data_IF_932846747439
#
_entry.id   IF_932846747439
#
_cell.length_a   1.000
_cell.length_b   1.000
_cell.length_c   1.000
_cell.angle_alpha   90.00
_cell.angle_beta   90.00
_cell.angle_gamma   90.00
#
_symmetry.space_group_name_H-M   'P 1'
#
loop_
_entity.id
_entity.type
_entity.pdbx_description
1 polymer ?
#
# COMPACT_ATOMS: atom_id res chain seq x y z
N UNK A 1 14.59 -3.92 -6.55
CA UNK A 1 13.03 -3.88 -6.69
C UNK A 1 12.34 -4.74 -6.71
N UNK A 2 12.92 -6.19 -7.32
CA UNK A 2 12.71 -7.52 -7.48
C UNK A 2 12.35 -8.04 -5.89
N UNK A 3 11.31 -8.51 -6.31
CA UNK A 3 10.22 -9.29 -4.91
C UNK A 3 9.70 -10.86 -5.24
N UNK A 4 9.79 -11.33 -4.31
CA UNK A 4 9.06 -12.44 -4.54
C UNK A 4 7.62 -12.06 -3.73
N UNK A 5 7.20 -11.31 -2.89
CA UNK A 5 6.13 -10.59 -2.47
C UNK A 5 5.32 -9.72 -3.34
N UNK A 6 4.33 -10.05 -3.72
CA UNK A 6 3.34 -9.60 -4.83
C UNK A 6 2.73 -7.86 -4.22
N UNK A 7 2.71 -7.90 -3.28
CA UNK A 7 2.78 -6.40 -2.23
C UNK A 7 3.53 -5.15 -2.71
N UNK A 8 3.18 -4.36 -3.03
CA UNK A 8 3.63 -2.98 -3.73
C UNK A 8 3.48 -1.91 -2.36
N UNK A 9 3.45 -2.62 -1.08
CA UNK A 9 3.39 -1.60 -0.01
C UNK A 9 4.61 -2.32 0.93
N UNK A 10 4.87 -3.33 1.20
CA UNK A 10 5.98 -3.39 1.20
C UNK A 10 7.41 -3.31 0.47
N UNK A 11 7.27 -3.86 -0.75
CA UNK A 11 8.84 -3.15 -1.41
C UNK A 11 8.77 -1.64 -1.82
N UNK A 12 7.94 -0.51 -1.23
CA UNK A 12 7.41 0.67 -1.07
C UNK A 12 8.23 1.11 0.22
N UNK A 13 7.80 0.45 1.58
CA UNK A 13 8.40 0.44 2.70
C UNK A 13 10.15 0.92 2.90
N UNK A 14 10.67 -0.93 2.02
CA UNK A 14 11.41 -0.98 2.20
C UNK A 14 12.54 -0.56 1.60
N UNK A 15 12.19 0.47 0.50
CA UNK A 15 12.57 1.39 -0.78
C UNK A 15 12.87 2.67 0.27
N UNK A 16 11.89 2.92 1.26
CA UNK A 16 12.05 4.01 1.63
C UNK A 16 12.91 4.34 2.68
N UNK A 17 13.11 2.87 3.50
CA UNK A 17 13.89 3.11 4.64
C UNK A 17 15.26 3.01 4.17
N UNK A 18 15.42 2.12 2.73
CA UNK A 18 16.55 1.89 2.39
C UNK A 18 17.49 3.39 1.70
N UNK A 19 16.70 4.29 1.51
CA UNK A 19 16.81 5.67 0.99
C UNK A 19 17.56 6.18 2.58
N UNK A 20 16.52 5.88 3.66
CA UNK A 20 17.12 7.04 4.53
C UNK A 20 18.24 6.14 5.01
N UNK A 21 18.03 5.29 5.49
CA UNK A 21 19.46 4.88 5.87
C UNK A 21 20.77 5.00 5.14
N UNK A 22 20.75 5.16 3.57
CA UNK A 22 21.67 5.32 3.07
C UNK A 22 21.99 6.78 3.30
N UNK A 23 20.87 7.76 3.05
CA UNK A 23 21.20 9.55 3.29
C UNK A 23 21.39 9.59 4.84
N UNK A 24 21.62 8.59 6.19
CA UNK A 24 22.33 8.35 7.44
C UNK A 24 23.80 7.90 7.54
N UNK A 25 23.80 7.04 6.52
CA UNK A 25 25.50 6.57 6.32
C UNK A 25 26.26 7.70 5.42
N UNK A 26 26.00 8.39 4.59
CA UNK A 26 26.42 9.30 3.47
C UNK A 26 26.56 8.24 2.46
N UNK A 27 25.75 7.98 2.47
CA UNK A 27 25.61 6.77 1.29
C UNK A 27 25.14 7.28 -0.22
N UNK A 28 25.65 6.86 -1.63
CA UNK A 28 24.59 7.11 -2.72
C UNK A 28 23.75 6.10 -2.84
N UNK A 29 22.25 6.58 -3.31
CA UNK A 29 21.71 5.55 -3.50
C UNK A 29 20.64 5.38 -4.86
N UNK A 30 20.74 3.98 -5.41
CA UNK A 30 20.53 3.70 -6.86
C UNK A 30 19.47 2.84 -6.16
N UNK A 31 18.26 2.99 -7.68
CA UNK A 31 17.24 2.19 -8.32
C UNK A 31 17.87 0.92 -9.19
N UNK A 32 17.30 -0.14 -8.71
CA UNK A 32 17.60 -0.98 -9.56
C UNK A 32 15.94 -2.20 -9.68
N UNK A 33 15.74 -1.76 -10.97
CA UNK A 33 14.09 -2.05 -11.25
C UNK A 33 14.11 -2.99 -12.02
N UNK A 34 15.09 -3.84 -12.96
CA UNK A 34 15.08 -4.67 -13.73
C UNK A 34 14.31 -5.77 -14.10
N UNK A 35 14.00 -6.32 -12.72
CA UNK A 35 13.14 -7.01 -12.59
C UNK A 35 11.75 -7.20 -11.64
N UNK A 36 11.35 -6.06 -11.32
CA UNK A 36 10.60 -5.09 -10.97
C UNK A 36 9.12 -5.82 -11.14
N UNK A 37 7.98 -6.42 -10.59
CA UNK A 37 6.96 -6.94 -11.23
C UNK A 37 5.97 -6.07 -11.62
N UNK A 38 6.31 -4.69 -10.98
CA UNK A 38 5.07 -4.01 -11.54
C UNK A 38 5.86 -2.84 -12.69
N UNK A 39 7.23 -3.11 -13.18
CA UNK A 39 7.48 -2.43 -14.71
C UNK A 39 8.92 -1.66 -13.76
N UNK A 40 8.79 -0.72 -14.41
CA UNK A 40 9.80 0.90 -14.51
C UNK A 40 9.60 1.80 -13.20
N UNK A 41 10.52 1.88 -12.19
CA UNK A 41 10.11 2.80 -11.22
C UNK A 41 9.64 4.53 -12.02
N UNK A 42 10.69 4.39 -13.13
CA UNK A 42 10.30 5.88 -13.94
C UNK A 42 8.74 5.76 -14.40
N UNK A 43 7.92 4.81 -14.68
CA UNK A 43 6.69 4.66 -14.94
C UNK A 43 5.47 5.40 -13.95
N UNK A 44 6.27 5.39 -13.15
CA UNK A 44 5.29 6.08 -11.91
C UNK A 44 5.80 7.27 -10.94
N UNK A 45 6.97 7.24 -11.08
CA UNK A 45 7.85 8.63 -10.45
C UNK A 45 9.26 8.72 -11.31
N UNK A 46 8.79 10.23 -10.89
CA UNK A 46 10.16 11.09 -10.99
C UNK A 46 11.54 10.32 -10.70
N UNK A 47 12.23 10.43 -11.72
CA UNK A 47 13.88 9.89 -10.91
C UNK A 47 14.24 10.46 -9.84
N UNK A 48 15.06 9.78 -9.03
CA UNK A 48 15.59 9.90 -7.39
C UNK A 48 16.31 10.80 -7.77
N UNK A 49 17.14 11.30 -6.72
CA UNK A 49 17.72 12.99 -6.81
C UNK A 49 19.44 12.53 -6.93
N UNK A 50 19.84 12.84 -7.95
CA UNK A 50 21.07 12.61 -9.04
C UNK A 50 22.25 12.79 -8.10
N UNK A 51 23.04 11.79 -8.08
CA UNK A 51 24.48 11.63 -7.62
C UNK A 51 25.87 11.95 -8.10
N UNK A 52 26.52 12.39 -7.46
CA UNK A 52 27.81 12.54 -8.29
C UNK A 52 28.47 11.63 -8.69
N UNK A 53 27.96 10.19 -8.43
CA UNK A 53 28.98 8.78 -8.23
C UNK A 53 28.18 8.16 -9.19
N UNK A 54 28.93 7.12 -10.16
CA UNK A 54 27.96 5.91 -11.16
C UNK A 54 27.78 5.09 -10.50
N UNK A 55 26.58 4.33 -10.52
CA UNK A 55 26.12 3.13 -9.87
C UNK A 55 27.89 2.08 -10.29
N UNK A 56 27.47 1.45 -8.83
CA UNK A 56 29.00 0.46 -8.63
C UNK A 56 29.05 -0.82 -9.74
N UNK A 57 29.45 -1.71 -10.21
CA UNK A 57 29.63 -2.34 -10.97
C UNK A 57 28.89 -3.84 -10.43
N UNK A 58 28.39 -4.47 -11.16
CA UNK A 58 28.12 -6.06 -10.43
C UNK A 58 28.83 -6.48 -9.52
N UNK A 59 29.70 -6.58 -9.59
CA UNK A 59 31.39 -7.35 -8.61
C UNK A 59 31.58 -6.96 -7.55
N UNK A 60 31.19 -5.87 -7.33
CA UNK A 60 31.27 -4.45 -6.34
C UNK A 60 30.22 -4.76 -5.05
N UNK A 61 29.11 -4.67 -5.53
CA UNK A 61 28.02 -5.00 -4.76
C UNK A 61 27.61 -6.43 -4.14
N UNK A 62 27.16 -6.24 -2.86
CA UNK A 62 27.38 -7.29 -1.92
C UNK A 62 26.12 -6.97 -0.92
N UNK A 63 25.73 -8.35 -0.94
CA UNK A 63 23.83 -8.03 -0.15
C UNK A 63 24.63 -7.94 1.24
N UNK A 64 25.50 -8.55 2.03
CA UNK A 64 25.99 -8.49 3.36
C UNK A 64 27.44 -8.21 3.30
N UNK A 65 28.44 -7.69 4.48
CA UNK A 65 27.55 -7.65 5.31
C UNK A 65 27.20 -6.01 5.52
N UNK A 66 26.56 -5.63 6.64
CA UNK A 66 25.67 -4.12 6.65
C UNK A 66 26.80 -3.03 6.16
N UNK A 67 27.99 -3.10 6.61
CA UNK A 67 29.57 -2.58 6.09
C UNK A 67 29.76 -2.43 5.01
N UNK A 68 29.36 -3.36 4.07
CA UNK A 68 29.70 -3.55 2.78
C UNK A 68 29.54 -1.50 2.27
N UNK A 69 30.60 -1.63 1.36
CA UNK A 69 30.95 -0.22 0.19
C UNK A 69 29.49 -0.17 -0.52
N UNK A 70 29.58 -1.56 -1.53
CA UNK A 70 28.20 -0.80 -2.19
C UNK A 70 27.23 -1.94 -1.81
N UNK A 71 26.29 -1.85 -0.43
CA UNK A 71 25.35 -2.64 -0.15
C UNK A 71 23.94 -2.91 -1.40
N UNK A 72 23.89 -4.13 -1.49
CA UNK A 72 22.55 -4.10 -2.15
C UNK A 72 21.54 -4.38 -1.02
N UNK A 73 20.10 -3.97 -1.31
CA UNK A 73 18.94 -4.27 -0.59
C UNK A 73 17.78 -4.82 -1.56
N UNK A 74 17.56 -5.84 -1.50
CA UNK A 74 16.59 -6.75 -2.05
C UNK A 74 15.47 -7.19 -1.19
N UNK A 75 14.25 -7.90 -1.55
CA UNK A 75 13.11 -8.66 -0.78
C UNK A 75 14.46 -9.87 0.03
N UNK A 76 14.79 -10.34 -0.66
CA UNK A 76 15.49 -11.38 -0.27
C UNK A 76 16.54 -11.63 0.75
N UNK A 77 17.07 -10.56 1.16
CA UNK A 77 17.99 -9.91 2.10
C UNK A 77 17.19 -8.63 3.19
N UNK A 78 16.51 -8.23 3.01
CA UNK A 78 15.67 -7.11 3.55
C UNK A 78 15.65 -7.39 5.12
N UNK A 79 14.76 -8.79 5.55
CA UNK A 79 14.79 -9.33 6.88
C UNK A 79 16.33 -9.12 7.66
N UNK A 80 17.56 -9.96 6.93
CA UNK A 80 18.84 -9.91 7.44
C UNK A 80 19.29 -8.21 7.97
N UNK A 81 18.77 -7.27 7.04
CA UNK A 81 19.64 -5.61 6.91
C UNK A 81 18.85 -5.08 7.59
N UNK A 82 16.86 -5.28 8.43
CA UNK A 82 16.14 -4.36 8.57
C UNK A 82 15.83 -5.30 9.75
N UNK A 83 16.44 -6.09 10.12
CA UNK A 83 16.27 -7.21 11.02
C UNK A 83 16.46 -6.85 12.50
N UNK A 84 16.33 -7.52 13.61
CA UNK A 84 16.49 -7.42 14.88
C UNK A 84 17.52 -6.25 15.67
N UNK A 85 18.59 -6.58 14.96
CA UNK A 85 20.18 -5.63 15.02
C UNK A 85 19.67 -4.85 14.61
N UNK A 86 19.01 -4.38 13.44
CA UNK A 86 18.53 -2.81 13.08
C UNK A 86 18.11 -2.24 14.11
N UNK A 87 16.58 -3.16 14.30
CA UNK A 87 15.85 -2.57 14.99
C UNK A 87 16.21 -2.04 16.77
N UNK A 88 16.74 -2.64 16.97
CA UNK A 88 17.66 -2.41 18.78
C UNK A 88 18.73 -1.61 18.15
N UNK A 89 19.73 -0.95 16.96
CA UNK A 89 20.79 -0.13 16.45
C UNK A 89 19.92 1.56 16.86
N UNK A 90 18.77 1.15 16.32
CA UNK A 90 17.67 2.50 15.54
C UNK A 90 16.37 2.56 16.99
N UNK A 91 16.14 1.87 17.76
CA UNK A 91 15.34 1.82 18.66
C UNK A 91 16.06 3.13 19.87
N UNK A 92 15.55 3.69 20.18
CA UNK A 92 16.12 4.46 21.56
C UNK A 92 15.51 3.74 23.06
N UNK A 93 16.62 3.50 23.51
CA UNK A 93 16.38 2.67 24.60
C UNK A 93 15.51 3.68 25.69
N UNK A 94 15.46 5.11 25.82
CA UNK A 94 14.58 5.44 27.30
C UNK A 94 13.68 5.76 26.27
N UNK A 95 13.32 5.79 25.19
CA UNK A 95 12.01 5.97 24.80
C UNK A 95 10.84 5.43 24.77
N UNK A 96 9.63 5.90 25.30
CA UNK A 96 8.32 5.25 25.85
C UNK A 96 7.74 4.37 24.05
N UNK A 97 7.15 3.37 24.17
CA UNK A 97 6.78 2.34 23.26
C UNK A 97 6.38 2.80 22.06
N UNK A 98 5.73 4.23 22.01
CA UNK A 98 5.39 5.02 20.47
C UNK A 98 6.43 5.82 19.87
N UNK A 99 7.59 5.88 20.50
CA UNK A 99 8.43 7.06 20.26
C UNK A 99 9.70 5.63 19.73
N UNK A 100 9.55 4.29 20.05
CA UNK A 100 10.83 3.25 20.12
C UNK A 100 11.24 3.67 18.78
N UNK A 101 10.55 3.44 17.67
CA UNK A 101 10.75 3.59 16.21
C UNK A 101 10.74 4.99 15.65
N UNK A 102 10.85 5.86 15.95
CA UNK A 102 10.98 7.41 15.14
C UNK A 102 12.03 7.54 14.33
N UNK A 103 13.02 6.45 14.91
CA UNK A 103 14.39 7.30 13.88
C UNK A 103 14.06 6.45 12.54
N UNK A 104 13.66 5.04 12.51
CA UNK A 104 12.89 4.50 11.62
C UNK A 104 11.74 4.79 10.60
N UNK A 105 10.98 5.41 11.29
CA UNK A 105 9.38 6.06 10.71
C UNK A 105 10.56 7.50 9.87
N UNK A 106 11.56 8.38 11.09
CA UNK A 106 11.95 9.34 9.45
C UNK A 106 12.66 9.11 8.46
N UNK A 107 13.62 7.86 8.60
CA UNK A 107 14.36 7.27 7.64
C UNK A 107 13.30 6.76 6.56
N UNK A 108 11.88 6.26 6.88
CA UNK A 108 11.13 6.21 5.98
C UNK A 108 10.41 7.45 5.41
N UNK A 109 10.05 7.96 6.34
CA UNK A 109 9.62 9.75 5.84
C UNK A 109 10.70 10.73 4.89
N UNK A 110 11.57 10.50 5.03
CA UNK A 110 12.94 10.99 4.44
C UNK A 110 12.67 10.03 3.14
N UNK A 111 12.71 8.95 2.93
CA UNK A 111 12.89 7.81 1.43
C UNK A 111 11.20 8.30 1.04
N UNK A 112 9.97 8.11 1.37
CA UNK A 112 9.06 8.89 0.83
C UNK A 112 9.42 10.15 0.55
N UNK A 113 9.50 10.75 0.98
CA UNK A 113 9.66 12.57 0.47
C UNK A 113 10.64 13.17 -0.98
N UNK A 114 11.66 11.63 -1.23
CA UNK A 114 12.33 12.10 -2.17
C UNK A 114 11.91 11.39 -3.33
N UNK A 115 11.55 10.04 -3.06
CA UNK A 115 11.19 9.06 -3.93
C UNK A 115 9.93 9.00 -4.91
N UNK A 116 8.72 9.46 -3.74
CA UNK A 116 7.26 9.29 -3.61
C UNK A 116 6.61 10.61 -4.76
N UNK A 117 7.40 11.04 -6.44
CA UNK A 117 6.57 12.07 -6.67
C UNK A 117 6.04 11.33 -8.05
N UNK A 118 4.70 11.08 -7.66
CA UNK A 118 3.76 10.90 -8.97
C UNK A 118 4.05 11.63 -10.06
N UNK A 119 3.82 11.26 -11.56
CA UNK A 119 4.24 11.97 -12.60
C UNK A 119 3.09 11.85 -13.20
N UNK A 120 3.07 12.18 -14.84
CA UNK A 120 2.30 12.86 -15.77
C UNK A 120 0.82 12.87 -15.38
N UNK A 121 -0.51 12.20 -16.22
CA UNK A 121 -1.85 12.41 -15.37
C UNK A 121 -1.76 11.81 -13.93
N UNK A 122 -1.19 11.56 -13.36
CA UNK A 122 -1.51 10.38 -12.42
C UNK A 122 -1.33 11.65 -10.74
N UNK A 123 0.20 12.62 -11.72
CA UNK A 123 0.33 13.51 -10.79
C UNK A 123 -0.76 14.47 -10.69
N UNK A 124 -1.12 14.61 -11.88
CA UNK A 124 -2.35 15.98 -12.32
C UNK A 124 -3.46 15.71 -11.49
N UNK A 125 -4.06 14.23 -11.31
CA UNK A 125 -5.27 13.84 -11.01
C UNK A 125 -5.00 14.21 -9.41
N UNK A 126 -3.68 13.89 -8.71
CA UNK A 126 -3.61 14.09 -7.34
C UNK A 126 -3.56 15.49 -6.88
N UNK A 127 -3.22 16.38 -7.49
CA UNK A 127 -3.23 17.79 -6.88
C UNK A 127 -4.58 17.87 -7.33
N UNK A 128 -5.47 17.56 -8.18
CA UNK A 128 -7.10 18.11 -8.75
C UNK A 128 -7.39 17.58 -6.94
N UNK A 129 -7.24 16.41 -6.73
CA UNK A 129 -8.06 15.83 -6.02
C UNK A 129 -7.78 16.88 -4.18
N UNK A 130 -6.41 16.84 -4.00
CA UNK A 130 -5.58 17.90 -3.07
C UNK A 130 -6.02 19.22 -2.67
N UNK A 131 -6.80 19.68 -4.58
CA UNK A 131 -7.15 21.19 -4.15
C UNK A 131 -8.76 20.79 -4.25
N UNK A 132 -9.74 20.12 -4.45
CA UNK A 132 -10.79 19.87 -3.89
C UNK A 132 -10.84 19.81 -2.84
N UNK A 133 -10.28 18.79 -1.96
CA UNK A 133 -10.22 18.70 -0.73
C UNK A 133 -9.68 19.61 0.10
N UNK A 134 -9.07 20.65 -0.48
CA UNK A 134 -8.71 22.37 0.17
C UNK A 134 -10.14 22.77 0.22
N UNK A 135 -10.48 23.24 -1.12
CA UNK A 135 -11.60 24.23 -1.27
C UNK A 135 -13.02 23.44 -0.50
N UNK A 136 -13.54 22.45 -0.68
CA UNK A 136 -14.54 21.90 -0.54
C UNK A 136 -15.03 21.30 0.71
N UNK A 137 -13.38 21.02 1.92
CA UNK A 137 -13.66 20.23 2.68
C UNK A 137 -13.16 21.31 4.04
N UNK A 138 -11.56 21.61 3.67
CA UNK A 138 -10.84 22.57 4.37
C UNK A 138 -11.24 23.68 4.81
N UNK A 139 -11.33 24.75 3.98
CA UNK A 139 -11.90 26.11 3.73
C UNK A 139 -12.84 26.32 4.60
N UNK A 140 -14.03 25.42 4.74
CA UNK A 140 -15.36 25.72 5.02
C UNK A 140 -15.55 24.66 6.43
N UNK A 141 -14.50 24.64 7.39
CA UNK A 141 -14.04 23.99 8.39
C UNK A 141 -14.73 22.12 8.44
N UNK A 142 -15.05 21.65 7.08
CA UNK A 142 -14.81 20.50 7.27
C UNK A 142 -13.54 19.42 7.25
N UNK A 143 -14.13 18.03 7.68
CA UNK A 143 -13.13 17.20 8.21
C UNK A 143 -12.88 16.02 6.85
N UNK A 144 -11.29 15.94 6.41
CA UNK A 144 -10.97 14.87 5.62
C UNK A 144 -10.92 13.17 6.33
N UNK A 145 -11.94 12.31 5.90
CA UNK A 145 -11.44 10.66 6.79
C UNK A 145 -11.55 9.84 5.39
N UNK A 146 -9.70 9.45 5.57
CA UNK A 146 -9.46 8.04 4.83
C UNK A 146 -9.57 6.81 5.67
N UNK A 147 -10.03 5.94 4.89
CA UNK A 147 -10.41 4.41 5.38
C UNK A 147 -9.47 3.77 4.39
N UNK A 148 -8.86 2.99 4.73
CA UNK A 148 -7.84 1.69 3.71
C UNK A 148 -8.23 1.00 4.56
N UNK A 149 -9.37 -0.26 4.01
CA UNK A 149 -9.49 -1.63 4.10
C UNK A 149 -8.56 -2.37 3.32
N UNK A 150 -8.07 -3.56 3.95
CA UNK A 150 -7.29 -4.53 3.45
C UNK A 150 -7.87 -6.03 3.33
N UNK A 151 -8.72 -6.57 2.58
CA UNK A 151 -8.95 -8.43 2.37
C UNK A 151 -7.60 -8.94 1.59
N UNK A 152 -7.89 -9.99 1.33
CA UNK A 152 -7.24 -11.13 0.79
C UNK A 152 -6.32 -11.36 1.34
N UNK A 153 -4.72 -11.66 0.77
CA UNK A 153 -4.13 -12.67 1.55
C UNK A 153 -3.48 -11.41 2.98
N UNK A 154 -4.26 -10.68 3.31
CA UNK A 154 -3.46 -10.46 4.60
C UNK A 154 -4.59 -10.26 5.79
N UNK A 155 -4.00 -10.90 6.90
CA UNK A 155 -5.28 -11.27 7.64
C UNK A 155 -4.76 -10.05 9.20
N UNK A 156 -5.77 -9.75 9.85
CA UNK A 156 -5.16 -8.85 11.38
C UNK A 156 -4.59 -9.35 12.16
N UNK A 157 -3.68 -9.00 12.65
CA UNK A 157 -3.11 -9.48 14.08
C UNK A 157 -3.65 -10.00 14.91
N UNK A 158 -4.64 -8.96 15.51
CA UNK A 158 -6.40 -8.90 16.28
C UNK A 158 -6.24 -11.07 16.25
N UNK A 159 -5.70 -11.57 17.25
CA UNK A 159 -6.38 -13.27 17.00
C UNK A 159 -7.82 -13.63 16.68
N UNK A 160 -8.43 -12.76 17.07
CA UNK A 160 -9.76 -12.80 17.11
C UNK A 160 -10.28 -12.83 15.24
N UNK A 161 -9.60 -12.41 14.40
CA UNK A 161 -9.41 -11.61 13.22
C UNK A 161 -8.19 -12.79 12.43
N UNK A 162 -7.30 -12.90 13.18
CA UNK A 162 -6.65 -13.44 12.32
C UNK A 162 -6.67 -14.52 11.12
N UNK A 163 -8.31 -15.19 11.23
CA UNK A 163 -8.89 -16.16 10.42
C UNK A 163 -10.10 -15.82 9.35
N UNK A 164 -10.13 -14.22 9.43
CA UNK A 164 -10.69 -13.00 8.50
C UNK A 164 -10.38 -11.98 8.35
N UNK A 165 -11.17 -11.07 8.74
CA UNK A 165 -10.84 -9.59 7.88
C UNK A 165 -11.36 -8.61 8.90
N UNK A 166 -10.82 -7.55 9.73
CA UNK A 166 -11.53 -6.82 10.39
C UNK A 166 -13.01 -6.59 9.79
N UNK A 167 -14.40 -6.37 10.83
CA UNK A 167 -15.48 -6.05 10.43
C UNK A 167 -15.41 -4.96 10.07
N UNK A 168 -16.66 -4.46 8.82
CA UNK A 168 -16.17 -3.16 8.44
C UNK A 168 -17.65 -1.99 9.08
N UNK A 169 -18.01 -2.64 10.25
CA UNK A 169 -18.56 -1.58 10.99
C UNK A 169 -17.45 -0.85 12.11
N UNK A 170 -16.05 -1.80 12.37
CA UNK A 170 -15.26 -1.20 13.12
C UNK A 170 -14.92 0.10 12.58
N UNK A 171 -14.52 -0.07 11.43
CA UNK A 171 -14.31 1.07 10.50
C UNK A 171 -15.89 2.13 10.34
N UNK A 172 -16.33 2.09 10.31
CA UNK A 172 -17.92 3.15 10.30
C UNK A 172 -17.50 3.47 11.93
N UNK A 173 -17.95 2.74 12.94
CA UNK A 173 -17.91 3.03 14.41
C UNK A 173 -16.63 3.89 14.88
N UNK A 174 -15.16 3.84 14.02
CA UNK A 174 -14.21 4.40 14.45
C UNK A 174 -14.44 5.95 13.65
N UNK A 175 -15.22 5.83 12.22
CA UNK A 175 -15.41 7.28 11.70
C UNK A 175 -15.68 7.77 12.33
N UNK A 176 -17.48 7.29 12.87
CA UNK A 176 -18.05 8.45 13.75
C UNK A 176 -17.73 9.10 15.00
N UNK A 177 -17.12 8.09 15.29
CA UNK A 177 -16.17 8.75 16.87
C UNK A 177 -15.50 9.84 16.16
N UNK A 178 -14.00 9.98 15.11
CA UNK A 178 -14.04 10.87 14.78
C UNK A 178 -14.53 12.48 14.54
N UNK A 179 -15.60 11.91 13.88
CA UNK A 179 -16.60 12.96 13.22
C UNK A 179 -17.18 13.14 14.20
N UNK A 180 -17.73 12.71 15.16
CA UNK A 180 -18.25 13.60 16.43
C UNK A 180 -17.21 14.24 17.25
N UNK A 181 -16.41 13.93 17.31
CA UNK A 181 -15.36 14.56 18.10
C UNK A 181 -14.89 16.02 17.29
N UNK A 182 -14.54 15.60 16.30
CA UNK A 182 -14.44 17.33 15.09
C UNK A 182 -15.50 18.05 15.25
N UNK A 183 -17.06 17.65 15.37
CA UNK A 183 -17.92 18.54 15.39
C UNK A 183 -17.93 19.16 17.00
N UNK A 184 -17.93 18.48 18.10
CA UNK A 184 -17.68 19.29 19.25
C UNK A 184 -16.97 20.05 19.18
N UNK A 185 -15.95 20.58 18.38
CA UNK A 185 -15.04 21.63 18.14
C UNK A 185 -15.58 23.09 17.89
N UNK A 186 -17.24 22.83 17.74
CA UNK A 186 -18.19 24.07 17.31
C UNK A 186 -18.93 24.30 18.79
N UNK A 187 -18.66 23.68 19.84
CA UNK A 187 -18.84 24.44 20.67
C UNK A 187 -20.28 24.68 21.08
N UNK A 188 -21.08 24.04 20.70
CA UNK A 188 -22.56 24.37 20.63
C UNK A 188 -23.31 25.12 19.61
N UNK A 189 -22.39 25.43 18.85
CA UNK A 189 -22.72 26.47 17.48
C UNK A 189 -23.15 25.13 16.68
N UNK A 190 -25.08 25.14 16.28
CA UNK A 190 -25.51 24.05 15.77
C UNK A 190 -25.42 24.44 14.28
N UNK A 191 -25.09 25.69 14.21
CA UNK A 191 -24.75 26.27 12.82
C UNK A 191 -24.01 25.99 11.96
N UNK A 192 -22.80 26.17 13.06
CA UNK A 192 -21.09 25.63 12.31
C UNK A 192 -21.06 24.50 13.05
N UNK A 193 -21.76 23.43 13.51
CA UNK A 193 -21.70 22.18 13.05
C UNK A 193 -22.45 21.21 12.26
N UNK A 194 -23.37 22.48 11.96
CA UNK A 194 -24.02 21.79 10.76
C UNK A 194 -23.31 21.83 9.23
N UNK A 195 -22.43 23.18 9.40
CA UNK A 195 -21.66 23.75 8.27
C UNK A 195 -20.63 22.31 7.89
N UNK A 196 -19.66 22.22 9.09
CA UNK A 196 -18.87 21.60 9.43
C UNK A 196 -19.29 19.93 9.09
N UNK A 197 -20.20 19.02 9.47
CA UNK A 197 -20.55 18.25 9.13
C UNK A 197 -21.34 18.44 7.19
N UNK A 198 -21.81 19.13 6.77
CA UNK A 198 -22.00 19.06 5.10
C UNK A 198 -20.78 18.98 4.48
N UNK A 199 -19.98 19.86 5.05
CA UNK A 199 -18.61 20.13 4.49
C UNK A 199 -17.31 18.68 4.64
N UNK A 200 -17.69 17.69 5.59
CA UNK A 200 -16.97 16.80 6.00
C UNK A 200 -17.01 15.98 4.87
N UNK A 201 -15.51 15.10 4.57
CA UNK A 201 -16.08 13.83 3.51
C UNK A 201 -15.26 12.84 3.84
N UNK A 202 -15.70 11.69 3.77
CA UNK A 202 -14.98 10.32 3.82
C UNK A 202 -14.53 9.96 2.62
N UNK A 203 -13.39 9.14 2.39
CA UNK A 203 -12.62 8.37 1.48
C UNK A 203 -12.32 7.06 1.55
N UNK A 204 -12.76 6.26 0.53
CA UNK A 204 -12.60 4.72 0.38
C UNK A 204 -11.39 4.46 -0.19
N UNK A 205 -10.63 3.44 0.33
CA UNK A 205 -9.83 2.64 -0.71
C UNK A 205 -9.64 1.34 -0.33
N UNK A 206 -10.31 0.36 -1.17
CA UNK A 206 -10.20 -0.61 -0.47
C UNK A 206 -9.81 -1.62 -1.76
N UNK A 207 -8.77 -3.29 -1.46
CA UNK A 207 -8.38 -4.27 -2.87
C UNK A 207 -9.58 -5.17 -2.58
N UNK A 208 -10.90 -4.95 -2.16
CA UNK A 208 -12.15 -5.72 -1.75
C UNK A 208 -13.15 -4.85 -2.64
N UNK A 209 -13.61 -4.96 -4.19
CA UNK A 209 -14.66 -4.33 -4.46
C UNK A 209 -16.36 -4.22 -3.54
N UNK A 210 -16.30 -5.00 -3.13
CA UNK A 210 -17.37 -5.22 -2.62
C UNK A 210 -17.89 -3.97 -1.11
N UNK A 211 -16.69 -3.88 -0.52
CA UNK A 211 -16.50 -3.30 0.39
C UNK A 211 -16.68 -1.49 -0.08
N UNK A 212 -17.01 -1.39 -1.36
CA UNK A 212 -17.16 -0.37 -2.23
C UNK A 212 -19.16 0.03 -1.99
N UNK A 213 -19.93 -1.33 -2.13
CA UNK A 213 -21.09 -0.82 -1.88
C UNK A 213 -21.70 -1.70 -0.99
N UNK A 214 -21.08 -1.88 0.13
CA UNK A 214 -21.14 -2.23 1.68
C UNK A 214 -22.52 -1.66 2.34
N UNK A 215 -23.13 -1.96 3.65
CA UNK A 215 -24.12 -1.10 3.69
C UNK A 215 -23.43 0.21 5.11
N UNK A 216 -21.83 -0.62 5.45
CA UNK A 216 -21.65 0.49 6.81
C UNK A 216 -20.77 1.42 5.64
N UNK A 217 -20.12 0.96 4.50
CA UNK A 217 -19.11 2.08 4.02
C UNK A 217 -19.71 2.54 2.68
N UNK A 218 -20.66 2.26 1.94
CA UNK A 218 -20.93 2.73 0.57
C UNK A 218 -20.85 4.26 0.51
N UNK A 219 -21.70 4.79 1.23
CA UNK A 219 -21.18 6.34 1.15
C UNK A 219 -20.28 6.70 0.87
N UNK A 220 -19.26 6.32 1.68
CA UNK A 220 -17.99 6.91 1.33
C UNK A 220 -17.71 7.55 -0.15
N UNK A 221 -17.14 8.42 -0.42
CA UNK A 221 -15.98 8.41 -1.64
C UNK A 221 -14.91 7.60 -1.68
N UNK A 222 -14.69 6.78 -3.33
CA UNK A 222 -13.73 6.29 -3.39
C UNK A 222 -12.15 7.25 -3.79
N UNK A 223 -11.21 6.96 -2.84
CA UNK A 223 -10.39 7.29 -3.23
C UNK A 223 -9.74 8.33 -3.86
N UNK A 224 -9.63 7.18 -5.24
CA UNK A 224 -9.60 7.53 -6.84
C UNK A 224 -10.54 6.45 -7.18
N UNK A 225 -11.55 7.67 -8.52
CA UNK A 225 -11.86 6.95 -9.28
C UNK A 225 -10.95 7.01 -10.92
N UNK A 226 -9.82 7.22 -11.02
CA UNK A 226 -9.25 7.34 -12.11
C UNK A 226 -8.91 6.06 -12.89
N UNK A 227 -8.64 4.90 -12.05
CA UNK A 227 -8.65 3.55 -12.02
C UNK A 227 -9.33 2.50 -11.26
N UNK A 228 -10.52 2.44 -12.25
CA UNK A 228 -11.30 1.09 -11.15
C UNK A 228 -11.03 -0.33 -11.73
N UNK A 229 -10.59 -1.05 -10.99
CA UNK A 229 -10.56 -2.55 -11.14
C UNK A 229 -12.13 -3.22 -11.51
N UNK A 230 -12.36 -3.90 -12.11
CA UNK A 230 -13.57 -4.40 -12.92
C UNK A 230 -14.05 -5.26 -11.83
N UNK A 231 -14.91 -5.68 -11.13
CA UNK A 231 -15.57 -6.83 -9.95
C UNK A 231 -16.02 -7.91 -11.31
N UNK A 232 -16.40 -9.02 -10.87
CA UNK A 232 -16.36 -10.40 -11.65
C UNK A 232 -18.13 -10.07 -12.23
N UNK A 233 -18.76 -9.43 -11.62
CA UNK A 233 -20.42 -9.64 -11.51
C UNK A 233 -20.38 -7.94 -12.60
N UNK A 234 -19.05 -6.97 -12.38
CA UNK A 234 -19.36 -6.07 -13.93
C UNK A 234 -18.60 -6.42 -14.61
N UNK A 235 -17.51 -7.22 -14.89
CA UNK A 235 -17.42 -8.27 -15.84
C UNK A 235 -18.45 -8.64 -16.72
N UNK A 236 -18.72 -9.23 -16.52
CA UNK A 236 -20.21 -10.78 -16.64
C UNK A 236 -21.52 -9.83 -16.68
N UNK A 237 -21.67 -8.93 -16.07
CA UNK A 237 -23.06 -7.67 -17.02
C UNK A 237 -22.53 -7.23 -18.14
N UNK A 238 -21.02 -6.83 -18.27
CA UNK A 238 -21.04 -6.33 -19.60
C UNK A 238 -20.32 -7.16 -20.54
N UNK A 239 -20.34 -8.44 -20.06
CA UNK A 239 -19.90 -9.96 -21.37
C UNK A 239 -21.54 -10.09 -22.00
N UNK A 240 -22.09 -9.55 -23.23
CA UNK A 240 -23.24 -9.91 -23.25
C UNK A 240 -22.79 -11.40 -24.87
N UNK A 241 -23.63 -12.45 -24.16
CA UNK A 241 -23.46 -13.92 -24.99
C UNK A 241 -22.14 -14.57 -25.12
N UNK A 242 -22.14 -15.78 -24.39
CA UNK A 242 -22.02 -17.16 -25.08
C UNK A 242 -20.85 -17.52 -25.12
N UNK A 243 -20.24 -16.65 -24.44
CA UNK A 243 -17.96 -17.36 -24.43
C UNK A 243 -18.06 -18.13 -22.85
N UNK A 244 -17.94 -19.14 -22.77
CA UNK A 244 -17.25 -20.03 -21.45
C UNK A 244 -16.11 -19.65 -21.37
N UNK A 245 -15.24 -18.29 -21.21
CA UNK A 245 -14.07 -17.56 -20.42
C UNK A 245 -14.32 -17.38 -18.92
N UNK A 246 -14.24 -18.08 -18.43
CA UNK A 246 -14.18 -17.81 -16.88
C UNK A 246 -13.59 -16.13 -16.63
N UNK A 247 -14.59 -15.29 -16.29
CA UNK A 247 -14.25 -14.03 -16.17
C UNK A 247 -13.29 -14.23 -14.86
N UNK A 248 -12.28 -14.07 -14.62
CA UNK A 248 -11.60 -14.09 -13.47
C UNK A 248 -11.44 -12.36 -13.02
N UNK A 249 -12.50 -12.20 -11.91
CA UNK A 249 -13.11 -10.68 -12.02
C UNK A 249 -12.17 -10.85 -10.57
N UNK A 250 -11.57 -9.64 -10.01
CA UNK A 250 -11.14 -9.40 -8.73
C UNK A 250 -12.31 -9.20 -7.71
N UNK A 251 -12.00 -10.43 -6.70
CA UNK A 251 -13.06 -10.70 -5.35
C UNK A 251 -12.41 -11.25 -4.23
N UNK A 252 -12.74 -10.68 -3.19
CA UNK A 252 -12.65 -11.19 -1.65
C UNK A 252 -11.08 -10.28 -1.53
N UNK A 253 -10.37 -9.48 -2.81
CA UNK A 253 -9.63 -8.71 -2.20
C UNK A 253 -8.23 -9.26 -3.51
N UNK A 254 -7.10 -8.54 -2.65
CA UNK A 254 -5.75 -8.97 -3.53
C UNK A 254 -5.36 -9.90 -3.02
N UNK A 255 -4.43 -10.76 -3.72
CA UNK A 255 -4.20 -12.48 -4.21
C UNK A 255 -3.31 -11.87 -4.68
N UNK A 256 -1.75 -12.59 -3.87
CA UNK A 256 -0.48 -12.75 -4.32
C UNK A 256 -0.62 -13.76 -5.79
N UNK A 257 -1.29 -14.93 -5.83
CA UNK A 257 -1.21 -15.93 -6.78
C UNK A 257 -2.20 -15.32 -8.03
N UNK A 258 -2.98 -14.30 -7.61
CA UNK A 258 -4.03 -14.09 -8.56
C UNK A 258 -2.97 -13.07 -9.44
N UNK A 259 -2.37 -11.98 -8.88
CA UNK A 259 -1.47 -11.43 -9.03
C UNK A 259 -0.22 -11.50 -10.08
N UNK A 260 0.08 -13.03 -9.58
CA UNK A 260 0.99 -13.72 -10.66
C UNK A 260 0.47 -14.10 -11.74
N UNK A 261 -0.53 -14.64 -11.82
CA UNK A 261 -1.45 -14.92 -12.55
C UNK A 261 -2.20 -13.54 -13.48
N UNK A 262 -1.67 -12.35 -13.70
CA UNK A 262 -2.80 -11.48 -14.72
C UNK A 262 -1.83 -11.92 -15.90
N UNK A 263 -2.51 -11.33 -16.95
CA UNK A 263 -2.54 -11.08 -18.26
C UNK A 263 -2.07 -12.83 -18.98
N UNK A 264 -2.48 -13.45 -18.25
CA UNK A 264 -1.85 -15.13 -18.90
C UNK A 264 -3.25 -15.62 -19.41
N UNK A 265 -3.58 -16.14 -20.27
CA UNK A 265 -4.24 -16.81 -21.30
C UNK A 265 -4.68 -18.43 -21.07
N UNK A 266 -6.03 -18.95 -20.93
CA UNK A 266 -6.29 -20.00 -20.50
C UNK A 266 -5.93 -20.90 -21.08
N UNK A 267 -5.60 -21.06 -22.12
CA UNK A 267 -4.72 -22.02 -23.28
C UNK A 267 -3.19 -22.30 -22.72
N UNK A 268 -2.37 -20.63 -21.73
CA UNK A 268 -1.23 -21.32 -21.82
C UNK A 268 -1.42 -22.01 -19.91
N UNK A 269 -2.49 -22.21 -19.41
CA UNK A 269 -2.43 -23.23 -18.57
C UNK A 269 -2.37 -24.44 -18.80
N UNK A 270 -3.37 -24.88 -19.70
CA UNK A 270 -3.57 -26.47 -19.92
C UNK A 270 -2.59 -26.77 -21.06
N UNK A 271 -1.60 -26.27 -21.54
CA UNK A 271 -0.17 -26.52 -22.19
C UNK A 271 0.48 -26.86 -20.92
N UNK A 272 1.04 -26.39 -19.67
CA UNK A 272 1.75 -26.54 -18.88
C UNK A 272 1.29 -27.32 -17.38
N UNK A 273 0.00 -27.59 -17.56
CA UNK A 273 -0.32 -28.41 -16.63
C UNK A 273 -0.37 -27.49 -15.01
N UNK A 274 -0.96 -26.75 -14.76
CA UNK A 274 -0.66 -25.88 -13.52
C UNK A 274 -2.07 -25.53 -13.40
N UNK A 275 -2.54 -25.58 -12.06
CA UNK A 275 -3.80 -25.82 -11.52
C UNK A 275 -4.15 -23.86 -11.89
N UNK A 276 -5.78 -23.42 -12.02
CA UNK A 276 -6.29 -22.23 -12.51
C UNK A 276 -6.08 -21.15 -10.96
N UNK A 277 -5.81 -20.05 -11.27
CA UNK A 277 -5.87 -19.16 -9.80
C UNK A 277 -7.24 -18.98 -9.43
N UNK A 278 -7.05 -19.53 -7.77
CA UNK A 278 -8.73 -19.66 -7.31
C UNK A 278 -8.52 -18.29 -6.08
N UNK A 279 -10.12 -17.96 -5.88
CA UNK A 279 -9.66 -17.09 -4.68
C UNK A 279 -9.77 -18.13 -3.30
N UNK A 280 -9.47 -19.36 -3.38
CA UNK A 280 -9.27 -19.98 -2.21
C UNK A 280 -7.78 -19.49 -1.83
N UNK A 281 -7.85 -19.19 -0.51
CA UNK A 281 -6.11 -19.32 -0.20
C UNK A 281 -5.75 -20.67 -0.35
N UNK A 282 -4.60 -21.00 0.39
CA UNK A 282 -3.87 -21.82 -0.18
C UNK A 282 -3.76 -23.13 0.67
N UNK A 283 -4.99 -23.88 0.08
CA UNK A 283 -5.26 -25.25 0.99
C UNK A 283 -4.18 -26.00 0.30
N UNK A 284 -3.52 -26.23 1.70
CA UNK A 284 -2.00 -27.32 1.44
C UNK A 284 -0.80 -26.30 0.98
N UNK A 285 0.25 -26.84 1.17
CA UNK A 285 1.35 -26.55 0.53
C UNK A 285 1.90 -27.49 -0.11
N UNK A 286 1.35 -26.85 -1.68
CA UNK A 286 1.58 -27.96 -2.89
C UNK A 286 3.41 -27.26 -2.71
N UNK A 287 4.00 -28.57 -2.81
CA UNK A 287 5.73 -28.10 -3.23
C UNK A 287 5.85 -28.04 -4.73
N UNK A 288 5.74 -26.94 -4.91
CA UNK A 288 5.67 -26.01 -6.12
C UNK A 288 7.52 -26.95 -6.58
N UNK A 289 7.15 -27.52 -7.34
CA UNK A 289 8.58 -27.78 -8.31
C UNK A 289 8.98 -26.37 -8.71
N UNK A 290 10.69 -26.27 -8.62
CA UNK A 290 11.38 -25.15 -8.69
C UNK A 290 10.95 -24.61 -10.32
N UNK A 291 10.18 -25.42 -11.41
CA UNK A 291 10.02 -24.91 -12.53
C UNK A 291 8.44 -24.68 -12.72
N UNK A 292 7.65 -24.15 -11.68
CA UNK A 292 6.32 -23.92 -11.84
C UNK A 292 6.30 -22.84 -12.95
N UNK A 293 5.11 -22.47 -13.99
CA UNK A 293 4.45 -21.98 -14.73
C UNK A 293 4.65 -20.22 -14.01
N UNK A 294 4.34 -20.15 -12.64
CA UNK A 294 4.20 -19.37 -11.78
C UNK A 294 5.29 -18.29 -11.18
N UNK A 295 6.43 -19.40 -11.52
CA UNK A 295 8.19 -18.69 -11.14
C UNK A 295 8.27 -18.25 -12.50
N UNK A 296 8.61 -18.98 -13.97
CA UNK A 296 9.05 -18.68 -14.32
C UNK A 296 8.50 -17.55 -14.75
N UNK A 297 6.79 -16.88 -14.99
CA UNK A 297 5.75 -15.74 -15.48
C UNK A 297 6.57 -14.69 -14.12
N UNK A 298 7.01 -15.45 -13.20
CA UNK A 298 7.16 -14.03 -12.24
C UNK A 298 8.28 -13.26 -12.63
N UNK A 299 9.53 -14.10 -12.59
CA UNK A 299 10.72 -13.73 -13.64
C UNK A 299 10.85 -13.10 -14.62
N UNK A 300 9.80 -13.76 -15.59
CA UNK A 300 9.68 -12.73 -16.98
C UNK A 300 8.11 -13.21 -17.58
N UNK A 301 7.43 -11.58 -16.72
CA UNK A 301 6.79 -11.30 -17.81
C UNK A 301 6.45 -11.44 -18.74
N UNK A 302 5.28 -11.45 -19.46
CA UNK A 302 4.84 -11.41 -21.02
C UNK A 302 4.50 -9.73 -20.73
N UNK A 303 4.58 -8.93 -22.45
CA UNK A 303 4.05 -7.47 -22.28
C UNK A 303 2.78 -7.30 -21.62
N UNK A 304 2.12 -8.08 -21.94
CA UNK A 304 0.64 -7.40 -21.30
C UNK A 304 0.21 -8.15 -19.99
N UNK A 305 0.94 -9.19 -19.45
CA UNK A 305 1.22 -9.22 -18.13
C UNK A 305 2.13 -8.10 -17.37
N UNK A 306 2.74 -7.33 -18.05
CA UNK A 306 3.39 -6.43 -17.36
C UNK A 306 2.31 -5.23 -17.06
N UNK A 307 1.93 -4.78 -18.17
CA UNK A 307 0.99 -3.69 -18.91
C UNK A 307 0.02 -3.95 -17.95
N UNK A 308 -1.09 -5.15 -17.28
CA UNK A 308 -1.54 -5.01 -16.45
C UNK A 308 -1.08 -5.19 -14.93
N UNK A 309 0.19 -5.70 -14.80
CA UNK A 309 0.48 -5.41 -13.37
C UNK A 309 1.02 -3.58 -13.21
N UNK A 310 0.99 -3.10 -14.26
CA UNK A 310 1.18 -1.51 -13.88
C UNK A 310 0.25 -1.23 -13.98
N UNK A 311 -0.72 -1.27 -14.49
CA UNK A 311 -2.33 -0.49 -14.15
C UNK A 311 -2.37 -0.58 -13.10
N UNK A 312 -3.03 -1.75 -12.05
CA UNK A 312 -2.81 -2.25 -10.71
C UNK A 312 -1.93 -1.36 -9.96
N UNK A 313 -0.52 -1.42 -10.15
CA UNK A 313 0.19 -0.62 -9.44
C UNK A 313 -0.01 0.87 -9.79
N UNK A 314 -0.42 1.24 -10.72
CA UNK A 314 -0.48 3.12 -10.34
C UNK A 314 -2.02 3.19 -9.51
N UNK A 315 -2.87 1.97 -9.82
CA UNK A 315 -4.24 2.45 -9.12
C UNK A 315 -4.07 2.37 -7.33
N UNK A 316 -3.13 1.53 -6.65
CA UNK A 316 -2.55 1.40 -5.34
C UNK A 316 -2.34 2.47 -5.21
N UNK A 317 -0.73 2.98 -6.16
CA UNK A 317 -0.46 4.17 -5.32
C UNK A 317 -1.24 5.89 -5.49
N UNK A 318 -1.90 5.44 -6.51
CA UNK A 318 -3.23 6.85 -6.60
C UNK A 318 -3.89 6.71 -5.05
N UNK A 319 -4.82 5.69 -4.71
CA UNK A 319 -5.22 5.43 -3.29
C UNK A 319 -4.55 5.83 -2.73
N UNK A 320 -3.44 5.38 -2.45
CA UNK A 320 -2.98 5.53 -0.64
C UNK A 320 -2.26 6.86 -1.01
N UNK A 321 -1.84 7.69 -2.37
CA UNK A 321 -1.27 9.10 -1.88
C UNK A 321 -2.37 10.11 -1.58
N UNK A 322 -3.78 9.90 -2.39
CA UNK A 322 -5.15 10.40 -1.96
C UNK A 322 -5.52 9.99 -0.45
N UNK A 323 -5.08 9.13 -0.08
CA UNK A 323 -5.74 8.90 1.50
C UNK A 323 -4.63 9.13 2.37
N UNK A 324 -3.57 9.50 1.98
CA UNK A 324 -2.25 9.92 2.79
C UNK A 324 -2.26 11.77 3.18
N UNK A 325 -3.30 12.25 2.09
CA UNK A 325 -4.10 13.59 1.98
C UNK A 325 -4.74 13.87 3.14
N UNK A 326 -5.57 12.77 3.74
CA UNK A 326 -6.62 13.18 4.67
C UNK A 326 -6.22 13.60 5.58
N UNK A 327 -6.88 14.03 6.95
CA UNK A 327 -6.64 14.97 8.10
C UNK A 327 -6.73 13.61 8.73
N UNK A 328 -7.69 12.71 8.77
CA UNK A 328 -7.46 11.28 9.62
C UNK A 328 -7.11 10.34 8.89
N UNK A 329 -6.78 9.28 9.29
CA UNK A 329 -6.82 7.90 8.42
C UNK A 329 -7.25 6.75 9.44
N UNK A 330 -7.98 5.72 8.68
CA UNK A 330 -8.64 4.46 9.72
C UNK A 330 -8.07 3.64 8.94
N UNK A 331 -7.11 2.33 9.44
CA UNK A 331 -6.35 1.60 8.45
C UNK A 331 -5.89 0.09 9.23
N UNK A 332 -5.95 -1.16 8.99
CA UNK A 332 -5.22 -1.96 9.53
C UNK A 332 -4.34 -2.17 9.90
N UNK A 333 -3.11 -1.95 10.73
CA UNK A 333 -1.51 -1.91 10.74
C UNK A 333 -0.81 -3.46 10.19
N UNK A 334 -1.52 -4.31 10.30
CA UNK A 334 -1.35 -5.87 9.65
C UNK A 334 -1.20 -5.14 7.79
N UNK A 335 -1.85 -3.92 6.92
CA UNK A 335 -1.75 -3.75 5.71
C UNK A 335 -0.39 -3.26 6.14
N UNK A 336 0.28 -3.16 4.68
CA UNK A 336 1.62 -2.63 4.39
C UNK A 336 1.21 -1.04 4.10
N UNK A 337 0.08 -0.58 3.18
CA UNK A 337 -0.87 0.29 3.10
C UNK A 337 -1.03 1.45 4.17
N UNK A 338 -1.81 0.30 5.75
CA UNK A 338 -1.51 0.99 6.58
C UNK A 338 -0.70 1.91 7.30
N UNK A 339 0.80 1.07 7.23
CA UNK A 339 2.06 1.81 7.24
C UNK A 339 2.71 2.41 6.80
N UNK A 340 2.26 2.59 5.41
CA UNK A 340 3.03 3.65 4.66
C UNK A 340 2.24 4.87 4.49
N UNK A 341 0.72 5.03 5.39
CA UNK A 341 -0.37 6.02 5.40
C UNK A 341 0.50 6.71 6.22
N UNK A 342 0.73 6.17 7.68
CA UNK A 342 1.21 6.71 8.54
C UNK A 342 2.67 7.64 8.09
N UNK A 343 3.59 7.00 7.16
CA UNK A 343 4.82 7.97 6.91
C UNK A 343 4.34 8.59 6.01
N UNK A 344 3.44 8.78 4.84
CA UNK A 344 2.92 9.70 4.36
C UNK A 344 2.25 11.08 4.47
N UNK A 345 1.56 10.76 6.31
CA UNK A 345 1.16 12.01 7.22
C UNK A 345 2.17 12.39 7.85
N UNK A 346 3.14 11.98 8.40
CA UNK A 346 4.31 12.45 9.06
C UNK A 346 4.11 11.94 10.47
N UNK A 347 5.25 12.57 10.83
CA UNK A 347 5.77 11.97 12.50
C UNK A 347 4.16 12.52 13.30
N UNK A 348 4.32 14.11 12.86
CA UNK A 348 3.52 14.62 14.05
C UNK A 348 2.16 14.75 13.54
N UNK A 349 1.66 14.84 12.86
CA UNK A 349 0.15 14.37 12.41
C UNK A 349 -0.16 12.98 12.58
N UNK A 350 0.61 12.09 11.94
CA UNK A 350 -0.06 11.01 12.29
C UNK A 350 -0.03 10.54 14.12
N UNK A 351 1.41 10.46 14.67
CA UNK A 351 1.21 9.62 15.65
C UNK A 351 1.17 10.76 16.91
N UNK A 352 1.92 11.88 16.78
CA UNK A 352 2.09 12.99 17.92
C UNK A 352 0.51 13.35 18.38
N UNK A 353 -0.63 13.85 17.21
CA UNK A 353 -1.44 14.22 16.68
C UNK A 353 -2.69 12.98 16.48
N UNK A 354 -2.20 11.88 16.86
CA UNK A 354 -3.02 10.55 16.60
C UNK A 354 -3.86 10.66 15.73
N UNK A 355 -3.12 11.04 14.41
CA UNK A 355 -4.26 11.57 13.07
C UNK A 355 -4.16 10.32 12.52
N UNK A 356 -3.27 9.04 12.50
CA UNK A 356 -3.42 7.95 12.33
C UNK A 356 -3.74 6.93 13.14
N UNK A 357 -5.47 5.76 12.60
CA UNK A 357 -6.12 5.20 13.85
C UNK A 357 -6.37 4.04 12.89
N UNK A 358 -4.89 2.87 14.09
CA UNK A 358 -4.56 1.59 14.03
C UNK A 358 -6.65 0.99 14.44
N UNK A 359 -7.13 0.10 13.89
CA UNK A 359 -8.11 -0.55 14.31
C UNK A 359 -7.83 -2.40 14.56
N UNK A 360 -6.81 -2.65 13.98
CA UNK A 360 -5.55 -4.24 14.24
C UNK A 360 -5.64 -3.92 15.59
N UNK A 361 -6.33 -4.13 16.75
CA UNK A 361 -5.59 -4.38 18.06
C UNK A 361 -4.77 -3.01 18.22
N UNK A 362 -4.15 -3.18 19.49
CA UNK A 362 -2.92 -2.09 20.33
C UNK A 362 -1.67 -1.91 19.55
N UNK A 363 -1.85 -2.42 18.48
CA UNK A 363 -0.30 -2.23 17.93
C UNK A 363 0.25 -0.81 17.53
N UNK A 364 1.28 -0.29 17.85
CA UNK A 364 1.34 0.84 17.04
C UNK A 364 2.37 0.74 16.04
N UNK A 365 2.50 1.93 15.49
CA UNK A 365 3.58 1.72 14.06
C UNK A 365 4.43 1.02 13.76
N UNK A 366 5.10 -0.21 12.98
CA UNK A 366 6.11 -0.45 12.73
C UNK A 366 6.53 -0.60 11.51
N UNK A 367 7.72 -0.85 10.71
CA UNK A 367 7.81 -1.06 9.38
C UNK A 367 7.71 -2.38 9.07
N UNK A 368 7.90 -2.98 10.15
CA UNK A 368 7.55 -5.04 9.59
C UNK A 368 6.85 -4.88 11.23
N UNK A 369 5.28 -6.07 10.89
CA UNK A 369 5.05 -6.66 11.60
C UNK A 369 5.27 -8.06 11.88
N UNK A 370 4.75 -8.72 12.90
CA UNK A 370 5.16 -9.96 13.08
C UNK A 370 4.64 -10.73 12.13
#
# INVERSE_FOLDING_TARGET
MQSDDAGLGTTLINLWISYGLAQKQGRSFFIDDTNWAYGKFSNYFKPPPKFSCRQPPPALRLPCPLQARHLVVSSSNAHWIFGDSFKEYFKSPFAVSETRQREIFEMARSGYEALFHLIGDDASYLQQRIQGLNRDVRSKGGISIGIHVRHGDSHPLEPQYKDSYIPLDMYAKRTSTIFHAHLQQAHGDTALSQSMASHSKVMLASDDPEVYTSFELGGAERAQSYIALASKSALDAASNEGLSNENIGWEGGFFQDMFWSLGVEASDYSELGGPFPSNRGPTEPKTLSVESVAEQRRLRPSKKSLQVREWIGRAYLLDVAVLGQSDRVICDVSSASCRLLAVMMGWNKAITHKSWHNIDGNWHWSFIVP
#
